data_IF_746538409869
#
_entry.id   IF_746538409869
#
_cell.length_a   1.000
_cell.length_b   1.000
_cell.length_c   1.000
_cell.angle_alpha   90.00
_cell.angle_beta   90.00
_cell.angle_gamma   90.00
#
_symmetry.space_group_name_H-M   'P 1'
#
loop_
_entity.id
_entity.type
_entity.pdbx_description
1 polymer ?
#
# COMPACT_ATOMS: atom_id res chain seq x y z
N UNK A 1 -28.31 8.11 -13.16
CA UNK A 1 -26.59 7.87 -13.29
C UNK A 1 -26.70 7.00 -11.89
N UNK A 2 -27.00 5.88 -11.67
CA UNK A 2 -26.87 5.02 -10.29
C UNK A 2 -25.81 4.99 -9.67
N UNK A 3 -24.82 5.92 -9.18
CA UNK A 3 -23.35 6.13 -8.24
C UNK A 3 -23.68 4.47 -7.22
N UNK A 4 -23.59 3.06 -7.28
CA UNK A 4 -24.11 2.17 -6.12
C UNK A 4 -22.85 2.73 -5.37
N UNK A 5 -23.23 2.75 -4.18
CA UNK A 5 -22.06 3.26 -3.24
C UNK A 5 -20.53 1.76 -3.46
N UNK A 6 -19.54 2.08 -3.69
CA UNK A 6 -18.49 1.21 -3.57
C UNK A 6 -18.11 0.39 -2.51
N UNK A 7 -18.98 -0.99 -2.55
CA UNK A 7 -18.93 -1.99 -1.79
C UNK A 7 -18.07 -2.09 -1.08
N UNK A 8 -18.08 -2.16 0.83
CA UNK A 8 -16.97 -2.27 1.26
C UNK A 8 -15.61 -2.85 0.80
N UNK A 9 -16.40 -4.39 -0.18
CA UNK A 9 -14.50 -5.07 -0.32
C UNK A 9 -14.71 -4.91 -1.65
N UNK A 10 -14.63 -3.73 -2.19
CA UNK A 10 -14.06 -3.19 -3.60
C UNK A 10 -13.15 -3.18 -3.20
N UNK A 11 -11.90 -3.45 -3.70
CA UNK A 11 -10.15 -3.52 -4.10
C UNK A 11 -10.27 -1.96 -4.60
N UNK A 12 -9.89 -0.85 -3.78
CA UNK A 12 -9.60 0.58 -4.20
C UNK A 12 -8.32 0.86 -4.15
N UNK A 13 -7.39 1.63 -4.56
CA UNK A 13 -6.16 2.05 -4.69
C UNK A 13 -5.68 3.19 -3.43
N UNK A 14 -4.74 2.38 -2.56
CA UNK A 14 -4.13 3.17 -1.58
C UNK A 14 -3.45 4.14 -1.64
N UNK A 15 -2.27 3.58 -2.53
CA UNK A 15 -1.03 4.26 -2.61
C UNK A 15 0.08 3.59 -4.12
N UNK A 16 0.78 4.56 -4.88
CA UNK A 16 1.58 3.93 -5.75
C UNK A 16 2.84 4.01 -5.36
N UNK A 17 3.81 2.92 -5.08
CA UNK A 17 5.26 2.88 -4.79
C UNK A 17 6.18 3.22 -5.83
N UNK A 18 6.92 4.08 -6.10
CA UNK A 18 7.77 3.84 -7.00
C UNK A 18 9.04 2.86 -6.73
N UNK A 19 9.03 2.31 -5.37
CA UNK A 19 10.00 1.42 -5.30
C UNK A 19 9.67 -0.02 -4.21
N UNK A 20 9.89 -0.82 -5.09
CA UNK A 20 8.96 -2.32 -4.66
C UNK A 20 9.56 -2.57 -3.26
N UNK A 21 10.67 -1.85 -2.29
CA UNK A 21 10.54 -2.20 -0.92
C UNK A 21 10.08 -1.96 -0.02
N UNK A 22 9.36 -0.05 -0.35
CA UNK A 22 8.85 0.62 0.14
C UNK A 22 7.63 -0.33 -0.09
N UNK A 23 6.68 -0.66 -1.02
CA UNK A 23 5.25 -1.26 -0.98
C UNK A 23 5.09 -2.51 -0.37
N UNK A 24 6.46 -3.31 -0.58
CA UNK A 24 6.79 -4.68 0.43
C UNK A 24 6.42 -3.89 1.69
N UNK A 25 7.27 -2.79 2.35
CA UNK A 25 7.02 -2.56 3.84
C UNK A 25 5.64 -2.28 4.26
N UNK A 26 4.85 -0.96 4.01
CA UNK A 26 3.71 -1.00 3.60
C UNK A 26 2.95 -2.08 3.63
N UNK A 27 2.59 -2.41 2.70
CA UNK A 27 1.98 -4.05 3.02
C UNK A 27 2.24 -4.67 3.73
N UNK A 28 3.56 -5.30 4.75
CA UNK A 28 3.53 -5.79 5.88
C UNK A 28 2.99 -5.18 6.99
N UNK A 29 2.87 -3.77 7.13
CA UNK A 29 2.47 -2.94 7.79
C UNK A 29 0.86 -2.73 8.36
N UNK A 30 0.44 -3.03 6.95
CA UNK A 30 -1.21 -3.30 6.91
C UNK A 30 -1.58 -4.83 6.83
N UNK A 31 -0.86 -5.43 6.87
CA UNK A 31 -0.86 -7.02 6.79
C UNK A 31 -0.91 -7.03 8.59
N UNK A 32 0.02 -6.76 9.15
CA UNK A 32 0.22 -6.64 10.89
C UNK A 32 -0.76 -5.86 11.61
N UNK A 33 -1.58 -5.03 10.96
CA UNK A 33 -2.74 -4.35 11.33
C UNK A 33 -4.07 -5.02 11.38
N UNK A 34 -3.65 -6.38 10.61
CA UNK A 34 -5.11 -7.20 9.91
C UNK A 34 -5.93 -6.39 8.72
N UNK A 35 -5.22 -5.46 8.11
CA UNK A 35 -5.68 -4.53 6.83
C UNK A 35 -5.38 -5.68 5.06
N UNK A 36 -6.13 -6.39 4.99
CA UNK A 36 -5.88 -7.25 3.83
C UNK A 36 -5.37 -6.52 2.62
N UNK A 37 -4.09 -6.42 1.76
CA UNK A 37 -3.87 -5.61 0.90
C UNK A 37 -3.26 -6.37 -0.41
N UNK A 38 -3.44 -5.96 -1.48
CA UNK A 38 -3.17 -6.74 -2.98
C UNK A 38 -2.34 -5.59 -3.61
N UNK A 39 -1.02 -6.23 -3.62
CA UNK A 39 0.28 -5.54 -4.25
C UNK A 39 0.08 -5.48 -6.16
N UNK A 40 -0.03 -5.22 -6.99
CA UNK A 40 0.15 -5.16 -8.18
C UNK A 40 1.56 -4.40 -9.12
N UNK A 41 2.14 -5.03 -9.38
CA UNK A 41 3.29 -4.27 -10.09
C UNK A 41 3.40 -4.34 -11.35
N UNK A 42 4.14 -3.19 -11.84
CA UNK A 42 4.45 -2.55 -12.95
C UNK A 42 4.49 -3.70 -14.09
N UNK A 43 5.26 -4.84 -13.65
CA UNK A 43 5.58 -5.60 -15.14
C UNK A 43 4.38 -6.56 -15.32
N UNK A 44 3.76 -6.96 -14.55
CA UNK A 44 2.34 -7.75 -15.12
C UNK A 44 1.40 -6.65 -15.71
N UNK A 45 1.56 -5.72 -15.99
CA UNK A 45 0.71 -4.77 -16.46
C UNK A 45 0.55 -4.50 -18.39
N UNK A 46 1.70 -4.94 -18.60
CA UNK A 46 2.30 -5.10 -19.88
C UNK A 46 1.72 -5.61 -20.65
N UNK A 47 0.43 -6.51 -20.94
CA UNK A 47 -0.54 -7.07 -21.80
C UNK A 47 -1.39 -6.38 -22.02
N UNK A 48 -1.25 -4.39 -21.64
CA UNK A 48 -2.03 -3.73 -22.86
C UNK A 48 -2.02 -2.71 -21.64
N UNK A 49 -1.44 -1.27 -22.20
CA UNK A 49 -1.63 -0.60 -22.62
C UNK A 49 -1.78 0.75 -21.39
N UNK A 50 -0.64 1.13 -20.95
CA UNK A 50 -0.51 1.98 -20.06
C UNK A 50 1.28 2.28 -19.60
N UNK A 51 2.02 2.93 -19.85
CA UNK A 51 3.49 3.10 -19.63
C UNK A 51 4.28 2.75 -18.31
N UNK A 52 5.02 1.76 -18.35
CA UNK A 52 5.95 0.95 -17.84
C UNK A 52 6.70 2.13 -16.66
N UNK A 53 6.12 3.13 -16.25
CA UNK A 53 6.38 4.09 -15.84
C UNK A 53 6.05 4.38 -14.01
N UNK A 54 5.02 3.79 -14.01
CA UNK A 54 3.95 3.31 -12.53
C UNK A 54 4.63 2.18 -11.77
N UNK A 55 5.30 2.49 -10.89
CA UNK A 55 5.85 1.36 -9.60
C UNK A 55 4.62 0.39 -9.71
N UNK A 56 4.78 0.10 -7.92
CA UNK A 56 4.05 -0.93 -7.34
C UNK A 56 2.65 -0.10 -6.86
N UNK A 57 1.77 -0.84 -7.32
CA UNK A 57 0.31 -0.56 -6.99
C UNK A 57 -0.22 -1.07 -5.49
N UNK A 58 -0.26 -0.68 -4.70
CA UNK A 58 -0.82 -1.14 -3.55
C UNK A 58 -2.46 -1.02 -3.45
N UNK A 59 -3.66 -1.91 -3.35
CA UNK A 59 -4.93 -1.80 -3.14
C UNK A 59 -4.93 -2.34 -1.82
N UNK A 60 -6.22 -1.77 -1.39
CA UNK A 60 -6.95 -2.18 0.07
C UNK A 60 -8.58 -2.51 -0.31
N UNK A 61 -8.91 -2.96 0.46
CA UNK A 61 -11.25 -2.95 0.96
C UNK A 61 -10.94 -1.45 0.92
N UNK A 62 -12.21 -0.71 0.11
CA UNK A 62 -12.89 0.33 0.47
C UNK A 62 -13.12 0.76 1.49
N UNK A 63 -13.79 -0.37 2.46
CA UNK A 63 -13.87 0.35 4.05
C UNK A 63 -12.56 0.04 5.02
N UNK A 64 -11.59 -0.14 4.10
CA UNK A 64 -10.14 -0.03 5.19
C UNK A 64 -9.01 0.88 4.63
N UNK A 65 -10.06 1.45 3.20
CA UNK A 65 -9.02 2.81 2.73
C UNK A 65 -8.62 3.79 3.97
N UNK A 66 -9.78 4.18 4.51
CA UNK A 66 -9.38 5.55 5.97
C UNK A 66 -8.43 4.73 6.91
N UNK A 67 -8.50 4.07 7.46
CA UNK A 67 -7.55 3.29 8.39
C UNK A 67 -5.71 3.03 7.85
N UNK A 68 -5.85 2.15 6.30
CA UNK A 68 -4.83 2.37 5.82
C UNK A 68 -4.20 3.54 5.26
N UNK A 69 -4.52 4.66 5.11
CA UNK A 69 -4.45 6.05 4.76
C UNK A 69 -3.80 6.25 6.08
N UNK A 70 -4.16 6.16 6.74
CA UNK A 70 -4.00 6.75 8.45
C UNK A 70 -2.42 6.17 8.84
N UNK A 71 -2.74 4.65 8.96
CA UNK A 71 -1.15 4.13 9.13
C UNK A 71 0.13 4.16 8.36
N UNK A 72 -0.47 4.66 7.03
CA UNK A 72 0.89 5.09 5.96
C UNK A 72 1.38 6.23 5.84
N UNK A 73 0.50 7.30 6.64
CA UNK A 73 0.80 8.85 6.90
C UNK A 73 1.32 8.86 8.23
N UNK A 74 1.84 7.79 9.16
CA UNK A 74 1.84 8.20 10.26
C UNK A 74 3.95 7.36 10.01
N UNK A 75 4.63 8.89 9.91
CA UNK A 75 5.87 8.11 9.91
C UNK A 75 6.90 6.99 10.77
N UNK A 76 6.25 7.56 12.09
CA UNK A 76 6.65 7.17 13.26
C UNK A 76 6.38 5.31 13.20
N UNK A 77 5.38 4.90 12.30
CA UNK A 77 5.53 3.53 12.80
C UNK A 77 6.97 2.59 12.29
N UNK A 78 7.71 3.50 11.59
CA UNK A 78 9.29 3.17 11.18
C UNK A 78 10.51 3.41 11.57
N UNK A 79 10.32 4.20 12.74
CA UNK A 79 11.12 4.74 13.41
C UNK A 79 11.49 3.87 14.84
N UNK A 80 11.05 3.36 15.57
CA UNK A 80 11.41 2.32 16.54
C UNK A 80 12.46 1.22 15.88
N UNK A 81 13.48 1.50 15.59
CA UNK A 81 14.52 0.86 14.95
C UNK A 81 15.52 2.23 15.41
N UNK A 82 16.01 2.47 16.21
CA UNK A 82 17.18 3.24 16.97
C UNK A 82 18.44 2.19 16.62
N UNK A 83 18.83 1.67 15.61
CA UNK A 83 20.18 1.44 15.17
C UNK A 83 21.45 2.33 15.42
N UNK A 84 21.42 3.36 16.82
CA UNK A 84 22.48 3.34 17.30
C UNK A 84 22.76 2.74 18.79
N UNK A 85 22.81 1.70 18.67
CA UNK A 85 23.54 1.21 19.33
C UNK A 85 24.80 0.09 18.49
N UNK A 86 26.01 1.52 18.45
CA UNK A 86 27.22 1.68 18.37
C UNK A 86 27.78 1.38 19.82
N UNK A 87 27.42 0.46 20.60
CA UNK A 87 28.16 0.22 21.97
C UNK A 87 29.53 -0.57 21.47
N UNK A 88 30.46 0.14 21.00
CA UNK A 88 31.94 -0.60 21.27
C UNK A 88 32.49 -1.69 20.91
#
# INVERSE_FOLDING_TARGET
>A
MTDAPARSDELVLLETFSDPTQAHMARGLLDTNGIPSVMIDGAMAATGLVDAVGGVKLKVRAGDLASAKALLADPMAFEEMDWNEQDW
#
